data_IF_705765422677
#
_entry.id   IF_705765422677
#
_cell.length_a   1.000
_cell.length_b   1.000
_cell.length_c   1.000
_cell.angle_alpha   90.00
_cell.angle_beta   90.00
_cell.angle_gamma   90.00
#
_symmetry.space_group_name_H-M   'P 1'
#
loop_
_entity.id
_entity.type
_entity.pdbx_description
1 polymer ?
#
# COMPACT_ATOMS: atom_id res chain seq x y z
N UNK A 1 9.34 -16.28 9.25
CA UNK A 1 8.66 -15.15 8.91
C UNK A 1 7.80 -14.65 9.90
N UNK A 2 6.68 -15.90 10.44
CA UNK A 2 5.88 -15.48 11.33
C UNK A 2 6.02 -14.58 12.66
N UNK A 3 7.45 -15.34 13.39
CA UNK A 3 8.01 -15.36 14.52
C UNK A 3 8.47 -13.54 14.33
N UNK A 4 9.05 -13.07 13.15
CA UNK A 4 9.34 -11.71 12.47
C UNK A 4 7.84 -10.53 13.01
N UNK A 5 7.06 -11.20 12.08
CA UNK A 5 5.81 -10.31 12.37
C UNK A 5 5.42 -10.04 13.77
N UNK A 6 5.33 -11.82 14.81
CA UNK A 6 5.07 -11.33 16.26
C UNK A 6 5.79 -10.50 16.99
N UNK A 7 6.89 -10.22 16.69
CA UNK A 7 8.10 -9.12 17.21
C UNK A 7 7.34 -7.63 17.22
N UNK A 8 6.56 -7.19 16.77
CA UNK A 8 5.94 -6.05 16.20
C UNK A 8 3.94 -6.16 16.35
N UNK A 9 3.63 -7.14 15.96
CA UNK A 9 1.92 -7.68 16.03
C UNK A 9 1.53 -8.77 17.07
N UNK A 10 0.60 -8.51 17.95
CA UNK A 10 0.21 -8.96 18.76
C UNK A 10 -0.91 -9.52 18.65
N UNK A 11 -1.59 -11.02 18.45
CA UNK A 11 -3.07 -11.11 18.22
C UNK A 11 -3.71 -11.33 17.14
N UNK A 12 -3.40 -11.19 16.28
CA UNK A 12 -3.60 -10.88 14.74
C UNK A 12 -3.76 -12.25 14.05
N UNK A 13 -2.97 -13.48 14.38
CA UNK A 13 -2.13 -14.49 13.53
C UNK A 13 -3.45 -14.97 12.23
N UNK A 14 -5.19 -14.81 12.68
CA UNK A 14 -5.98 -15.20 12.26
C UNK A 14 -5.94 -13.79 10.27
N UNK A 15 -5.82 -13.17 11.13
CA UNK A 15 -5.40 -11.81 9.71
C UNK A 15 -4.52 -11.86 9.28
N UNK A 16 -3.11 -12.11 9.74
CA UNK A 16 -1.89 -12.55 8.77
C UNK A 16 -1.95 -13.16 8.03
N UNK A 17 -2.72 -14.57 8.18
CA UNK A 17 -3.13 -15.97 7.29
C UNK A 17 -3.90 -15.30 6.51
N UNK A 18 -4.52 -15.00 6.42
CA UNK A 18 -5.80 -14.76 5.16
C UNK A 18 -4.98 -13.13 4.43
N UNK A 19 -4.55 -12.55 4.74
CA UNK A 19 -3.37 -11.48 4.12
C UNK A 19 -2.06 -12.31 2.92
N UNK A 20 -1.61 -13.41 4.01
CA UNK A 20 -0.51 -14.38 3.02
C UNK A 20 -1.62 -15.27 1.92
N UNK A 21 -2.55 -15.57 2.04
CA UNK A 21 -3.44 -16.36 1.38
C UNK A 21 -3.71 -15.25 0.10
N UNK A 22 -4.02 -14.03 -0.04
CA UNK A 22 -4.20 -13.31 -0.70
C UNK A 22 -3.29 -12.62 -1.30
N UNK A 23 -2.28 -12.39 -0.81
CA UNK A 23 -0.63 -12.21 -1.60
C UNK A 23 -0.34 -13.46 -2.12
N UNK A 24 -0.11 -14.14 -1.88
CA UNK A 24 0.17 -15.90 -3.07
C UNK A 24 -0.49 -15.77 -4.19
N UNK A 25 -2.03 -15.38 -4.05
CA UNK A 25 -2.94 -15.49 -4.71
C UNK A 25 -3.05 -14.58 -5.44
N UNK A 26 -2.55 -13.38 -5.44
CA UNK A 26 -2.46 -12.11 -6.29
C UNK A 26 -3.84 -11.25 -5.95
N UNK A 27 -4.49 -11.50 -5.05
CA UNK A 27 -6.05 -10.89 -4.46
C UNK A 27 -5.58 -10.02 -3.78
N UNK A 28 -7.16 -9.36 -3.32
CA UNK A 28 -6.70 -7.76 -2.94
C UNK A 28 -8.16 -7.89 -1.22
N UNK A 29 -7.57 -7.32 -0.13
CA UNK A 29 -7.96 -7.53 1.13
C UNK A 29 -8.77 -6.60 1.14
N UNK A 30 -9.47 -6.19 1.97
CA UNK A 30 -9.98 -5.07 2.78
C UNK A 30 -9.83 -5.70 4.37
N UNK A 31 -9.25 -4.63 5.06
CA UNK A 31 -9.19 -4.57 6.59
C UNK A 31 -10.03 -3.92 7.10
N UNK A 32 -10.73 -4.28 7.74
CA UNK A 32 -12.46 -3.49 8.44
C UNK A 32 -12.00 -3.38 10.05
N UNK A 33 -12.46 -2.91 10.85
CA UNK A 33 -12.69 -2.87 12.17
C UNK A 33 -12.24 -1.59 12.64
N UNK A 34 -12.24 -1.12 14.20
CA UNK A 34 -12.30 0.28 14.67
C UNK A 34 -10.57 0.59 14.77
N UNK A 35 -10.70 2.34 14.68
CA UNK A 35 -9.47 2.70 14.83
C UNK A 35 -8.61 2.34 15.66
N UNK A 36 -7.10 2.11 15.60
CA UNK A 36 -6.34 1.72 16.57
C UNK A 36 -5.62 0.83 16.32
N UNK A 37 -6.76 -0.15 16.12
CA UNK A 37 -6.08 -1.90 16.02
C UNK A 37 -5.00 -1.93 14.81
N UNK A 38 -3.48 -1.10 14.80
CA UNK A 38 -2.67 -1.51 13.99
C UNK A 38 -2.44 -1.79 12.73
N UNK A 39 -3.94 -1.80 12.21
CA UNK A 39 -3.91 -1.84 10.51
C UNK A 39 -2.76 -1.51 9.90
N UNK A 40 -2.57 0.00 9.95
CA UNK A 40 -1.82 0.38 9.11
C UNK A 40 0.04 -0.37 9.43
N UNK A 41 0.14 -0.65 10.96
CA UNK A 41 1.32 -1.23 11.13
C UNK A 41 1.76 -2.16 10.62
N UNK A 42 0.27 -2.90 10.82
CA UNK A 42 0.29 -4.70 10.42
C UNK A 42 0.83 -4.70 8.50
N UNK A 43 0.09 -4.17 7.96
CA UNK A 43 0.54 -4.16 6.43
C UNK A 43 2.13 -3.66 5.97
N UNK A 44 2.27 -2.59 6.96
CA UNK A 44 4.28 -2.12 6.86
C UNK A 44 5.08 -3.12 7.27
N UNK A 45 4.85 -3.46 8.48
CA UNK A 45 5.40 -5.02 9.15
C UNK A 45 5.52 -5.75 8.10
N UNK A 46 4.41 -5.94 7.41
CA UNK A 46 4.41 -7.43 6.84
C UNK A 46 5.12 -7.35 5.04
N UNK A 47 4.88 -6.43 4.77
CA UNK A 47 5.56 -5.45 3.67
C UNK A 47 7.57 -5.72 3.93
N UNK A 48 7.85 -4.79 5.15
CA UNK A 48 9.14 -5.16 5.42
C UNK A 48 9.65 -6.78 5.60
N UNK A 49 9.22 -7.45 6.51
CA UNK A 49 9.55 -8.94 6.33
C UNK A 49 9.38 -9.34 4.81
N UNK A 50 8.76 -8.80 4.09
CA UNK A 50 8.75 -9.50 2.80
C UNK A 50 9.25 -8.91 1.73
N UNK A 51 10.12 -7.82 2.21
CA UNK A 51 11.03 -6.64 1.40
C UNK A 51 9.89 -6.42 0.04
N UNK A 52 9.04 -6.31 0.74
CA UNK A 52 7.84 -5.51 -0.62
C UNK A 52 8.02 -4.00 -0.27
N UNK A 53 7.51 -3.73 -1.63
CA UNK A 53 7.16 -1.76 -2.01
C UNK A 53 5.91 -1.15 -0.52
N UNK A 54 6.12 -0.72 0.06
CA UNK A 54 4.82 -0.17 0.80
C UNK A 54 4.49 1.42 0.22
N UNK A 55 3.39 1.59 -0.09
CA UNK A 55 2.94 2.24 -0.57
C UNK A 55 1.85 2.87 0.28
N UNK A 56 1.21 3.94 0.83
CA UNK A 56 0.03 4.52 1.30
C UNK A 56 -0.52 5.51 0.61
N UNK A 57 -1.95 5.45 0.29
CA UNK A 57 -2.44 6.39 -0.22
C UNK A 57 -3.98 6.70 1.16
N UNK A 58 -3.65 7.94 1.72
CA UNK A 58 -5.06 8.55 2.40
C UNK A 58 -6.36 8.85 1.45
N UNK A 59 -7.55 8.18 1.55
CA UNK A 59 -8.43 8.70 0.98
C UNK A 59 -9.56 9.94 1.51
N UNK A 60 -9.48 10.60 1.05
CA UNK A 60 -10.10 12.33 1.55
C UNK A 60 -10.97 12.54 0.10
N UNK A 61 -11.85 13.52 0.47
CA UNK A 61 -13.13 13.91 -0.22
C UNK A 61 -12.66 14.39 -1.60
N UNK A 62 -11.73 15.14 -1.09
CA UNK A 62 -10.65 15.83 -2.71
C UNK A 62 -9.80 14.70 -3.47
N UNK A 63 -9.27 13.42 -3.09
CA UNK A 63 -8.83 12.73 -4.14
C UNK A 63 -9.32 12.59 -5.57
N UNK A 64 -8.61 12.76 -6.45
CA UNK A 64 -9.14 12.90 -7.96
C UNK A 64 -8.78 11.25 -7.77
N UNK A 65 -8.78 10.72 -9.04
CA UNK A 65 -8.71 9.70 -9.81
C UNK A 65 -6.70 9.89 -10.61
N UNK A 66 -6.25 10.82 -10.84
CA UNK A 66 -5.03 11.64 -11.47
C UNK A 66 -4.06 11.58 -10.26
N UNK A 67 -4.58 11.33 -8.84
CA UNK A 67 -3.73 11.73 -8.14
C UNK A 67 -2.73 10.36 -7.41
N UNK A 68 -3.98 8.98 -8.58
CA UNK A 68 -3.26 7.48 -8.02
C UNK A 68 -2.99 7.35 -9.47
N UNK A 69 -3.25 7.40 -10.55
CA UNK A 69 -2.56 7.41 -11.71
C UNK A 69 -1.35 7.52 -12.18
N UNK A 70 -1.65 8.91 -12.00
CA UNK A 70 -0.66 9.99 -12.64
C UNK A 70 -1.16 10.75 -13.39
N UNK A 71 -0.18 12.14 -13.53
CA UNK A 71 -1.36 12.83 -15.06
C UNK A 71 -0.30 12.78 -16.18
N UNK A 72 -0.75 12.65 -17.67
CA UNK A 72 0.20 13.30 -18.62
C UNK A 72 0.73 14.48 -18.90
N UNK A 73 2.20 14.69 -18.07
CA UNK A 73 2.37 15.85 -18.44
C UNK A 73 3.33 16.48 -19.86
N UNK A 74 2.53 16.76 -20.52
CA UNK A 74 2.81 17.40 -22.18
C UNK A 74 4.03 18.48 -22.12
N UNK A 75 5.33 18.03 -22.15
CA UNK A 75 6.19 19.07 -22.29
C UNK A 75 6.35 19.87 -23.62
N UNK A 76 5.66 20.88 -23.79
CA UNK A 76 6.29 21.88 -24.74
C UNK A 76 7.56 22.02 -24.99
N UNK A 77 8.55 21.35 -26.01
CA UNK A 77 10.14 21.44 -26.28
C UNK A 77 10.11 23.10 -27.06
N UNK A 78 10.23 23.99 -26.01
CA UNK A 78 10.59 25.30 -27.18
C UNK A 78 12.16 25.35 -27.24
N UNK A 79 12.54 24.53 -27.77
CA UNK A 79 13.37 24.52 -28.76
C UNK A 79 13.53 24.06 -30.10
N UNK A 80 12.83 24.63 -30.78
CA UNK A 80 12.21 24.75 -32.32
C UNK A 80 11.53 26.16 -33.30
N UNK A 81 12.79 27.31 -32.66
CA UNK A 81 12.82 28.34 -33.30
C UNK A 81 13.76 28.34 -34.13
N UNK A 82 13.64 27.58 -34.78
CA UNK A 82 14.66 27.63 -36.27
C UNK A 82 13.60 28.65 -37.73
N UNK A 83 15.06 29.69 -37.50
CA UNK A 83 14.77 30.47 -38.87
C UNK A 83 13.78 32.05 -38.37
#
# INVERSE_FOLDING_TARGET
>A
MRTEIAKVIVGQDAVIEQLFISLLSRGHCLLVGVPGLAKTLLIKTLADVLDLKFNRIQFTPDLMPSDITGTEIIEEDKKSGGK
#
